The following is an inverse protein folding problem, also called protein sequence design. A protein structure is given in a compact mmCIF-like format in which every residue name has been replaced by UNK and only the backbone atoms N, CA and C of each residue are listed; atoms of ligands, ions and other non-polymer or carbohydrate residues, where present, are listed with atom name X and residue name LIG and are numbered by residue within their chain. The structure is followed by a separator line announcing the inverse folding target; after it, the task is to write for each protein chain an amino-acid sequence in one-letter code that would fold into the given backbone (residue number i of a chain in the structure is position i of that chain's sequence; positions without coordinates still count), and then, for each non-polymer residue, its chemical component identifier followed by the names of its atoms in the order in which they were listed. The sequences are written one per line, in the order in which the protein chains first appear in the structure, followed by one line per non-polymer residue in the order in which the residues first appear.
data_IF_620639512107
#
_entry.id   IF_620639512107
#
_cell.length_a   1.000
_cell.length_b   1.000
_cell.length_c   1.000
_cell.angle_alpha   90.00
_cell.angle_beta   90.00
_cell.angle_gamma   90.00
#
_symmetry.space_group_name_H-M   'P 1'
#
loop_
_entity.id
_entity.type
_entity.pdbx_description
1 polymer ?
#
# COMPACT_ATOMS: atom_id res chain seq x y z
N UNK A 1 16.09 38.41 -34.13
CA UNK A 1 17.72 38.76 -34.51
C UNK A 1 18.56 40.07 -33.23
N UNK A 2 19.20 39.79 -32.50
CA UNK A 2 20.58 40.11 -32.79
C UNK A 2 20.88 41.83 -33.13
N UNK A 3 21.41 42.82 -32.25
CA UNK A 3 22.35 43.15 -31.97
C UNK A 3 22.57 43.83 -30.76
N UNK A 4 23.70 43.47 -30.40
CA UNK A 4 24.42 44.29 -28.77
C UNK A 4 24.16 45.59 -28.58
N UNK A 5 23.07 46.29 -27.80
CA UNK A 5 23.34 47.58 -27.27
C UNK A 5 22.02 47.06 -26.35
N UNK A 6 21.87 48.30 -24.88
CA UNK A 6 22.34 49.36 -24.57
C UNK A 6 22.54 49.41 -22.83
N UNK A 7 22.98 50.56 -22.02
CA UNK A 7 22.76 51.15 -20.82
C UNK A 7 22.97 49.85 -19.84
N UNK A 8 24.28 50.32 -19.05
CA UNK A 8 24.08 51.10 -18.06
C UNK A 8 23.67 49.77 -16.57
N UNK A 9 24.08 48.57 -16.78
CA UNK A 9 24.25 47.71 -15.10
C UNK A 9 25.34 47.21 -15.01
N UNK A 10 26.17 47.54 -13.78
CA UNK A 10 27.42 46.28 -13.39
C UNK A 10 26.98 45.55 -12.74
N UNK A 11 27.11 44.06 -12.75
CA UNK A 11 26.79 43.09 -12.44
C UNK A 11 27.70 43.12 -11.75
N UNK A 12 27.50 42.36 -9.98
CA UNK A 12 28.18 42.15 -8.69
C UNK A 12 27.12 41.47 -8.06
N UNK A 13 26.93 40.05 -7.85
CA UNK A 13 26.77 39.47 -6.31
C UNK A 13 27.52 37.69 -7.08
N UNK A 14 27.35 36.98 -5.69
CA UNK A 14 28.12 35.92 -5.93
C UNK A 14 27.91 34.04 -6.29
N UNK A 15 28.63 33.49 -6.44
CA UNK A 15 28.39 31.82 -6.28
C UNK A 15 27.82 30.90 -5.61
N UNK A 16 26.18 31.63 -6.07
CA UNK A 16 25.25 30.48 -4.99
C UNK A 16 24.36 29.65 -6.09
N UNK A 17 24.20 30.10 -7.00
CA UNK A 17 23.00 29.76 -8.33
C UNK A 17 23.06 28.02 -8.71
N UNK A 18 24.47 27.72 -8.76
CA UNK A 18 24.64 26.21 -9.30
C UNK A 18 25.04 25.35 -8.65
N UNK A 19 24.04 25.08 -7.09
CA UNK A 19 24.62 23.90 -6.68
C UNK A 19 22.67 23.31 -6.30
N UNK A 20 22.04 24.07 -6.62
CA UNK A 20 20.35 23.67 -6.62
C UNK A 20 20.39 22.73 -7.83
N UNK A 21 20.70 22.76 -9.06
CA UNK A 21 20.72 21.98 -10.03
C UNK A 21 21.85 19.84 -10.04
N UNK A 22 22.03 20.44 -9.43
CA UNK A 22 23.33 19.19 -9.61
C UNK A 22 22.98 18.03 -8.21
N UNK A 23 21.83 18.24 -7.73
CA UNK A 23 21.30 17.19 -6.67
C UNK A 23 20.15 16.22 -7.70
N UNK A 24 20.57 16.81 -8.74
CA UNK A 24 19.69 15.63 -10.39
C UNK A 24 20.78 14.82 -10.45
N UNK A 25 21.19 14.28 -9.83
CA UNK A 25 21.98 12.75 -10.15
C UNK A 25 21.56 11.37 -10.47
N UNK A 26 21.51 10.06 -11.01
CA UNK A 26 20.46 9.11 -10.73
C UNK A 26 20.19 8.66 -10.05
N UNK A 27 18.68 8.35 -10.32
CA UNK A 27 18.08 7.31 -10.78
C UNK A 27 17.25 7.38 -12.08
N UNK A 28 17.64 7.16 -12.80
CA UNK A 28 17.11 5.14 -13.51
C UNK A 28 15.86 5.42 -13.57
N UNK A 29 15.45 5.50 -15.34
CA UNK A 29 14.11 4.66 -15.45
C UNK A 29 13.74 3.32 -14.95
N UNK A 30 12.65 3.13 -14.09
CA UNK A 30 12.13 2.16 -13.96
C UNK A 30 12.00 1.25 -12.51
N UNK A 31 11.68 1.90 -11.47
CA UNK A 31 10.52 1.50 -10.75
C UNK A 31 10.37 2.47 -9.90
N UNK A 32 8.79 2.32 -9.24
CA UNK A 32 8.35 3.32 -8.97
C UNK A 32 8.79 3.06 -7.28
N UNK A 33 9.38 4.05 -6.78
CA UNK A 33 10.03 4.66 -5.04
C UNK A 33 8.58 4.48 -4.61
N UNK A 34 8.83 3.27 -3.24
CA UNK A 34 6.97 3.60 -2.35
C UNK A 34 7.40 4.08 -0.90
N UNK A 35 8.18 5.50 -0.57
CA UNK A 35 8.19 5.69 0.44
C UNK A 35 7.51 5.55 1.45
N UNK A 36 6.72 4.94 1.51
CA UNK A 36 6.17 4.39 2.46
C UNK A 36 6.19 3.02 3.03
N UNK A 37 7.14 2.27 2.13
CA UNK A 37 7.58 0.63 2.48
C UNK A 37 8.05 0.62 3.78
N UNK A 38 9.40 1.60 4.03
CA UNK A 38 10.22 0.84 5.58
C UNK A 38 9.01 1.43 6.84
N UNK A 39 8.64 3.05 6.96
CA UNK A 39 7.30 2.90 8.08
C UNK A 39 6.47 1.71 8.31
N UNK A 40 5.72 1.76 7.06
CA UNK A 40 5.13 0.39 7.25
C UNK A 40 5.77 -1.17 7.67
N UNK A 41 6.57 -1.24 7.05
CA UNK A 41 7.31 -2.47 7.39
C UNK A 41 7.60 -2.73 8.48
N UNK A 42 8.17 -1.20 9.63
CA UNK A 42 8.11 -1.26 11.01
C UNK A 42 7.21 -0.99 11.67
N UNK A 43 6.29 -0.87 11.12
CA UNK A 43 4.70 -0.61 11.90
C UNK A 43 3.73 -2.22 12.00
N UNK A 44 4.09 -2.97 10.59
CA UNK A 44 3.55 -4.17 10.61
C UNK A 44 4.57 -5.24 11.63
N UNK A 45 5.78 -4.93 11.76
CA UNK A 45 6.72 -5.99 12.77
C UNK A 45 6.45 -5.87 13.70
N UNK A 46 6.25 -4.12 14.35
CA UNK A 46 5.53 -3.98 15.79
C UNK A 46 4.36 -4.25 16.16
N UNK A 47 3.63 -4.65 15.35
CA UNK A 47 2.32 -5.40 15.68
C UNK A 47 2.11 -6.88 15.40
N UNK A 48 3.13 -7.68 15.53
CA UNK A 48 3.74 -8.80 15.47
C UNK A 48 3.45 -9.68 13.81
N UNK A 49 3.44 -8.82 12.54
CA UNK A 49 3.16 -9.09 11.37
C UNK A 49 4.50 -9.55 10.90
N UNK A 50 4.39 -9.95 9.53
CA UNK A 50 5.51 -10.07 8.62
C UNK A 50 5.17 -9.17 7.05
N UNK A 51 6.28 -9.11 6.01
CA UNK A 51 6.04 -8.56 4.74
C UNK A 51 7.01 -9.21 3.59
N UNK A 52 6.45 -9.63 2.90
CA UNK A 52 6.99 -9.81 1.58
C UNK A 52 7.39 -8.75 0.56
N UNK A 53 8.90 -8.44 0.12
CA UNK A 53 8.77 -7.58 -1.04
C UNK A 53 8.94 -7.96 -2.25
N UNK A 54 8.54 -7.05 -3.15
CA UNK A 54 8.33 -7.40 -4.71
C UNK A 54 9.69 -8.10 -5.28
N UNK A 55 10.92 -7.90 -4.46
CA UNK A 55 12.44 -8.44 -5.41
C UNK A 55 12.33 -9.68 -4.62
N UNK A 56 12.05 -10.14 -3.42
CA UNK A 56 12.06 -11.37 -2.90
C UNK A 56 11.09 -12.25 -2.24
N UNK A 57 11.09 -13.28 -2.13
CA UNK A 57 9.97 -14.20 -1.83
C UNK A 57 10.06 -14.34 -0.13
N UNK A 58 11.69 -13.92 0.31
CA UNK A 58 11.77 -14.09 1.87
C UNK A 58 11.33 -13.17 2.43
N UNK A 59 10.65 -13.63 3.83
CA UNK A 59 9.68 -12.41 4.60
C UNK A 59 11.11 -11.56 5.49
N UNK A 60 10.33 -10.14 5.71
CA UNK A 60 11.03 -9.08 6.80
C UNK A 60 9.64 -10.10 7.85
N UNK A 61 10.98 -10.55 8.89
CA UNK A 61 9.77 -11.09 10.44
C UNK A 61 10.76 -10.19 11.43
N UNK A 62 11.55 -9.45 11.28
CA UNK A 62 12.07 -8.55 11.95
C UNK A 62 13.09 -7.09 11.77
N UNK A 63 13.22 -6.56 11.99
CA UNK A 63 14.10 -5.00 11.82
C UNK A 63 15.22 -5.06 11.50
N UNK A 64 15.94 -6.40 12.04
CA UNK A 64 17.11 -6.35 11.47
C UNK A 64 17.29 -7.02 9.76
N UNK A 65 16.40 -7.98 9.18
CA UNK A 65 16.03 -7.94 7.89
C UNK A 65 15.46 -6.91 6.87
N UNK A 66 15.41 -5.95 7.55
CA UNK A 66 14.67 -4.43 6.42
C UNK A 66 16.04 -3.93 5.89
N UNK A 67 16.41 -3.96 4.54
CA UNK A 67 17.07 -3.45 3.73
C UNK A 67 17.73 -2.34 3.92
N UNK A 68 18.76 -1.97 3.76
CA UNK A 68 19.19 -0.29 3.63
C UNK A 68 18.87 0.39 2.29
N UNK A 69 18.26 -0.37 1.13
CA UNK A 69 17.88 0.15 -0.04
C UNK A 69 16.27 0.53 0.40
N UNK A 70 16.49 1.29 -0.80
CA UNK A 70 14.73 1.54 -1.14
C UNK A 70 13.72 0.35 -1.31
N UNK A 71 12.45 0.07 -1.34
CA UNK A 71 12.01 -1.49 -1.27
C UNK A 71 10.90 -1.46 -1.97
N UNK A 72 9.71 -1.99 -2.44
CA UNK A 72 8.57 -2.16 -2.52
C UNK A 72 7.48 -3.74 -1.52
N UNK A 73 6.85 -3.12 -1.21
CA UNK A 73 5.94 -3.66 -0.21
C UNK A 73 5.03 -4.67 -1.32
N UNK A 74 4.90 -6.07 -1.49
CA UNK A 74 4.03 -6.57 -2.12
C UNK A 74 3.16 -7.45 -1.40
N UNK A 75 3.45 -7.87 -0.23
CA UNK A 75 2.35 -8.71 0.66
C UNK A 75 2.55 -8.52 2.06
N UNK A 76 1.54 -8.22 2.82
CA UNK A 76 1.34 -7.94 4.56
C UNK A 76 0.87 -9.43 4.64
N UNK A 77 1.05 -10.09 6.24
CA UNK A 77 0.36 -10.48 6.97
C UNK A 77 0.00 -10.58 8.49
N UNK A 78 -0.59 -9.70 9.25
CA UNK A 78 -0.90 -8.95 9.70
C UNK A 78 -2.01 -10.18 10.88
N UNK A 79 -2.14 -11.96 10.22
CA UNK A 79 -2.53 -12.39 11.00
C UNK A 79 -2.77 -12.85 12.36
N UNK A 80 -3.97 -12.35 13.30
CA UNK A 80 -4.27 -12.14 14.87
C UNK A 80 -3.74 -11.17 14.96
N UNK A 81 -2.99 -9.47 14.43
CA UNK A 81 -2.26 -9.28 14.65
C UNK A 81 -3.04 -7.67 15.69
N UNK A 82 -2.57 -7.05 16.55
CA UNK A 82 -3.28 -6.63 17.43
C UNK A 82 -3.18 -4.61 16.91
N UNK A 83 -3.74 -4.77 15.54
CA UNK A 83 -4.28 -3.43 15.16
C UNK A 83 -5.34 -2.72 14.96
N UNK A 84 -4.89 -1.39 15.18
CA UNK A 84 -6.17 -0.51 15.61
C UNK A 84 -6.73 -0.28 14.06
N UNK A 85 -8.10 -0.21 14.06
CA UNK A 85 -8.72 0.26 12.48
C UNK A 85 -8.50 1.80 12.25
N UNK A 86 -7.87 2.54 12.92
CA UNK A 86 -7.18 4.28 12.18
C UNK A 86 -6.07 3.89 11.82
N UNK A 87 -5.20 2.71 12.03
CA UNK A 87 -3.70 2.74 11.84
C UNK A 87 -3.79 2.14 10.26
N UNK A 88 -5.18 1.49 9.95
CA UNK A 88 -5.46 1.04 8.58
C UNK A 88 -4.75 2.30 7.96
N UNK A 89 -5.08 3.06 8.03
CA UNK A 89 -4.32 4.51 6.92
C UNK A 89 -3.15 4.21 6.75
N UNK A 90 -2.27 3.91 7.53
CA UNK A 90 -0.97 3.86 7.28
C UNK A 90 -0.83 2.57 6.04
N UNK A 91 -1.50 1.30 5.76
CA UNK A 91 -1.46 0.97 4.55
C UNK A 91 -2.35 1.04 3.36
N UNK A 92 -2.51 2.35 3.17
CA UNK A 92 -3.78 3.03 2.35
C UNK A 92 -3.04 3.39 0.88
N UNK A 93 -1.63 3.40 0.97
CA UNK A 93 -0.87 4.47 0.35
C UNK A 93 0.61 3.79 -0.43
N UNK A 94 0.36 1.86 -0.66
CA UNK A 94 1.07 0.77 -0.61
C UNK A 94 0.96 0.33 -2.52
N UNK A 95 1.52 0.83 -3.41
CA UNK A 95 1.13 0.63 -4.90
C UNK A 95 1.75 -0.42 -5.54
N UNK A 96 1.97 -1.14 -4.81
CA UNK A 96 2.90 -2.60 -5.30
C UNK A 96 2.46 -4.09 -4.01
N UNK A 97 0.99 -3.15 -3.15
CA UNK A 97 0.94 -4.42 -2.94
C UNK A 97 -0.21 -5.11 -3.22
N UNK A 98 0.00 -6.29 -3.35
CA UNK A 98 -0.98 -7.53 -3.70
C UNK A 98 -1.48 -8.48 -3.10
N UNK A 99 -0.87 -8.66 -2.05
CA UNK A 99 -1.66 -9.73 -0.98
C UNK A 99 -1.67 -8.98 0.46
N UNK A 100 -2.82 -8.77 1.12
CA UNK A 100 -3.03 -8.44 2.40
C UNK A 100 -4.40 -9.49 3.92
N UNK A 101 -3.11 -9.88 4.63
CA UNK A 101 -3.71 -10.89 5.38
C UNK A 101 -4.16 -10.32 6.65
N UNK A 102 -5.50 -9.73 6.98
CA UNK A 102 -6.25 -9.72 8.04
C UNK A 102 -6.67 -10.11 9.25
N UNK A 103 -6.42 -11.88 8.90
CA UNK A 103 -7.34 -13.14 9.46
C UNK A 103 -7.14 -12.67 11.22
N UNK A 104 -8.51 -13.19 11.86
CA UNK A 104 -8.39 -12.85 13.45
C UNK A 104 -8.15 -11.60 14.09
N UNK A 105 -7.81 -10.37 13.34
CA UNK A 105 -7.77 -9.20 13.31
C UNK A 105 -8.66 -8.44 14.26
N UNK A 106 -9.35 -7.52 14.53
CA UNK A 106 -9.89 -6.87 15.42
C UNK A 106 -10.75 -5.64 13.95
N UNK A 107 -10.17 -5.53 12.93
CA UNK A 107 -10.68 -5.34 11.97
C UNK A 107 -12.26 -4.97 12.04
N UNK A 108 -12.72 -3.65 11.76
CA UNK A 108 -14.07 -4.02 11.18
C UNK A 108 -14.30 -2.87 9.87
N UNK A 109 -15.35 -2.37 10.26
CA UNK A 109 -15.60 -1.53 8.50
C UNK A 109 -14.96 0.05 8.60
N UNK A 110 -14.73 0.41 10.09
CA UNK A 110 -14.06 2.05 9.64
C UNK A 110 -12.48 1.53 9.49
N UNK A 111 -12.21 0.59 9.72
CA UNK A 111 -10.71 -0.13 8.91
C UNK A 111 -10.75 -0.42 7.79
N UNK A 112 -11.66 -1.17 7.28
CA UNK A 112 -11.72 -1.81 5.72
C UNK A 112 -11.82 -0.42 4.93
N UNK A 113 -12.65 0.56 5.23
CA UNK A 113 -12.59 2.18 4.42
C UNK A 113 -11.32 2.30 3.89
N UNK A 114 -11.00 2.46 5.17
CA UNK A 114 -9.27 3.06 5.30
C UNK A 114 -8.26 2.62 3.79
N UNK A 115 -9.12 0.93 3.79
CA UNK A 115 -7.68 0.12 2.56
C UNK A 115 -7.95 0.50 1.15
N UNK A 116 -9.33 1.00 0.98
CA UNK A 116 -10.35 0.96 -0.62
C UNK A 116 -9.46 1.21 -1.44
N UNK A 117 -8.24 1.81 -1.41
CA UNK A 117 -7.04 2.61 -2.35
C UNK A 117 -6.16 1.34 -2.68
N UNK A 118 -6.17 0.44 -2.90
CA UNK A 118 -4.99 -0.27 -3.53
C UNK A 118 -5.15 -1.29 -4.57
N UNK A 119 -4.04 -0.09 -5.29
CA UNK A 119 -5.05 -0.38 -6.85
C UNK A 119 -4.44 -1.77 -7.48
N UNK A 120 -3.16 -2.45 -6.75
CA UNK A 120 -2.63 -3.75 -7.25
C UNK A 120 -3.09 -4.90 -6.24
N UNK A 121 -3.92 -5.18 -5.48
CA UNK A 121 -4.56 -5.44 -4.31
C UNK A 121 -5.29 -7.01 -5.38
N UNK A 122 -4.55 -7.95 -4.99
CA UNK A 122 -5.26 -9.49 -5.85
C UNK A 122 -6.16 -10.14 -4.77
N UNK A 123 -5.36 -10.83 -3.63
CA UNK A 123 -5.68 -10.99 -2.75
C UNK A 123 -5.94 -10.53 -0.80
N UNK A 124 -7.17 -10.29 -0.78
CA UNK A 124 -7.68 -10.07 0.56
C UNK A 124 -8.37 -10.57 1.66
N UNK A 125 -7.62 -11.56 2.46
CA UNK A 125 -8.16 -12.16 3.76
C UNK A 125 -8.31 -11.75 5.10
N UNK A 126 -9.90 -11.34 5.28
CA UNK A 126 -10.77 -10.85 6.31
C UNK A 126 -11.53 -11.68 7.18
N UNK A 127 -11.04 -13.44 7.20
CA UNK A 127 -11.69 -14.00 8.02
C UNK A 127 -11.66 -14.05 9.37
N UNK A 128 -12.57 -14.10 10.15
CA UNK A 128 -13.01 -13.94 11.82
C UNK A 128 -12.45 -12.18 11.93
N UNK A 129 -12.76 -11.43 11.18
CA UNK A 129 -12.55 -10.00 11.33
C UNK A 129 -14.41 -9.89 11.40
N UNK A 130 -14.78 -7.94 12.05
CA UNK A 130 -15.87 -7.64 12.30
C UNK A 130 -16.42 -6.89 11.53
N UNK A 131 -16.56 -7.26 10.05
CA UNK A 131 -16.55 -6.28 8.88
C UNK A 131 -18.12 -6.65 8.80
N UNK A 132 -19.31 -5.73 7.92
CA UNK A 132 -20.60 -5.65 7.61
C UNK A 132 -20.78 -6.11 6.35
N UNK A 133 -21.80 -7.10 5.71
CA UNK A 133 -22.53 -6.32 4.29
C UNK A 133 -21.89 -5.39 3.95
N UNK A 134 -22.05 -4.50 4.42
CA UNK A 134 -22.01 -3.24 3.73
C UNK A 134 -20.88 -2.87 3.29
N UNK A 135 -20.06 -2.64 4.08
CA UNK A 135 -18.32 -2.44 3.62
C UNK A 135 -17.60 -3.83 2.57
N UNK A 136 -18.32 -4.61 3.32
CA UNK A 136 -17.79 -5.82 2.14
C UNK A 136 -18.18 -5.59 0.68
N UNK A 137 -19.24 -4.84 0.35
CA UNK A 137 -20.22 -4.93 -0.81
C UNK A 137 -19.25 -4.28 -1.49
N UNK A 138 -18.24 -2.77 -0.78
CA UNK A 138 -17.54 -2.13 -1.25
C UNK A 138 -16.00 -2.90 -1.84
N UNK A 139 -15.84 -3.96 -1.56
CA UNK A 139 -15.05 -4.42 -2.02
C UNK A 139 -14.67 -4.64 -3.65
N UNK A 140 -15.95 -4.11 -4.22
CA UNK A 140 -15.87 -4.02 -5.84
C UNK A 140 -15.49 -2.92 -6.36
N UNK A 141 -14.65 -2.16 -5.59
CA UNK A 141 -13.85 -0.86 -5.73
C UNK A 141 -12.51 -1.37 -6.33
N UNK A 142 -11.82 -2.44 -5.67
CA UNK A 142 -10.41 -3.14 -6.21
C UNK A 142 -10.44 -3.30 -7.45
N UNK A 143 -9.95 -2.99 -8.29
CA UNK A 143 -9.76 -3.42 -9.61
C UNK A 143 -9.24 -4.27 -9.90
N UNK A 144 -7.98 -5.21 -9.13
CA UNK A 144 -7.40 -6.09 -9.62
C UNK A 144 -7.90 -7.40 -8.24
N UNK A 145 -9.30 -7.42 -7.51
CA UNK A 145 -8.98 -8.18 -6.42
C UNK A 145 -9.74 -9.65 -7.17
N UNK A 146 -8.55 -10.64 -6.47
CA UNK A 146 -8.93 -11.88 -7.75
C UNK A 146 -9.57 -12.73 -6.45
N UNK A 147 -9.20 -12.72 -4.84
CA UNK A 147 -9.22 -13.76 -3.69
C UNK A 147 -10.03 -13.13 -2.60
N UNK A 148 -10.97 -13.51 -2.17
CA UNK A 148 -11.83 -12.89 -0.85
C UNK A 148 -12.15 -13.70 0.12
N UNK A 149 -12.07 -13.29 1.44
CA UNK A 149 -11.72 -14.70 2.30
C UNK A 149 -12.61 -13.93 3.92
N UNK A 150 -13.91 -15.15 3.78
CA UNK A 150 -14.75 -14.31 4.64
C UNK A 150 -15.50 -15.15 5.63
N UNK A 151 -14.71 -17.02 5.87
CA UNK A 151 -14.73 -16.99 6.79
C UNK A 151 -14.75 -16.86 8.40
N UNK A 152 -16.01 -17.36 8.93
CA UNK A 152 -16.19 -16.69 10.33
C UNK A 152 -16.45 -15.53 10.35
N UNK A 153 -17.04 -14.52 9.24
CA UNK A 153 -17.34 -13.12 9.86
C UNK A 153 -19.12 -13.33 9.36
N UNK A 154 -19.69 -12.07 9.77
CA UNK A 154 -21.10 -12.17 10.02
C UNK A 154 -21.74 -11.71 8.47
N UNK A 155 -20.82 -11.81 7.34
CA UNK A 155 -21.50 -11.41 5.57
C UNK A 155 -22.40 -12.51 5.82
N UNK A 156 -24.15 -12.10 5.37
CA UNK A 156 -24.88 -13.11 4.51
C UNK A 156 -24.59 -13.38 3.01
N UNK A 157 -24.92 -14.73 3.34
CA UNK A 157 -25.21 -15.02 1.69
C UNK A 157 -25.49 -14.14 0.45
N UNK A 158 -26.24 -13.90 0.39
CA UNK A 158 -26.67 -12.21 -0.61
C UNK A 158 -25.71 -11.34 -1.22
N UNK A 159 -24.79 -11.24 0.17
CA UNK A 159 -23.45 -10.58 -0.06
C UNK A 159 -22.35 -11.02 -0.85
N UNK A 160 -22.30 -12.15 -0.98
CA UNK A 160 -21.31 -13.33 -1.22
C UNK A 160 -21.95 -13.46 -2.76
N UNK A 161 -22.90 -13.48 -3.43
CA UNK A 161 -23.35 -13.95 -4.11
C UNK A 161 -23.51 -12.23 -5.10
N UNK A 162 -23.41 -11.45 -4.94
CA UNK A 162 -23.61 -10.21 -5.52
C UNK A 162 -22.09 -9.43 -5.58
N UNK A 163 -21.28 -10.43 -4.67
CA UNK A 163 -19.48 -9.85 -4.97
C UNK A 163 -18.99 -10.97 -6.23
N UNK A 164 -19.64 -12.41 -6.11
CA UNK A 164 -19.27 -13.10 -7.06
C UNK A 164 -19.80 -12.16 -8.77
N UNK A 165 -21.25 -11.76 -8.69
CA UNK A 165 -21.45 -11.59 -10.00
C UNK A 165 -21.05 -10.23 -10.77
N UNK A 166 -20.31 -9.21 -9.51
CA UNK A 166 -19.45 -7.67 -9.62
C UNK A 166 -18.42 -8.27 -9.76
N UNK A 167 -17.89 -9.16 -8.77
CA UNK A 167 -16.35 -9.41 -8.99
C UNK A 167 -15.96 -10.08 -10.16
N UNK A 168 -16.20 -9.77 -11.67
CA UNK A 168 -15.64 -11.24 -12.48
C UNK A 168 -14.62 -11.58 -12.21
N UNK A 169 -14.12 -13.08 -12.40
CA UNK A 169 -12.86 -13.76 -12.79
C UNK A 169 -12.07 -13.49 -10.87
N UNK A 170 -13.38 -13.93 -10.25
CA UNK A 170 -12.63 -13.59 -8.34
C UNK A 170 -13.15 -14.08 -7.93
N UNK A 171 -12.74 -15.41 -7.06
CA UNK A 171 -13.06 -16.06 -6.06
C UNK A 171 -13.51 -15.53 -4.84
N UNK A 172 -14.47 -15.97 -4.30
CA UNK A 172 -14.73 -15.65 -3.10
C UNK A 172 -15.14 -17.06 -2.17
N UNK A 173 -14.48 -16.99 -0.95
CA UNK A 173 -14.44 -18.31 0.05
C UNK A 173 -15.02 -17.76 1.52
N UNK A 174 -16.25 -18.30 1.68
CA UNK A 174 -16.86 -18.28 2.62
C UNK A 174 -17.07 -19.44 3.61
#
# INVERSE_FOLDING_TARGET
MLKFVINGVKLRLPMLVCLALVYLTVTGCGKAQDPNSRPVTEYVLQSGGKVIRVSSDLPIDSTAKIPEEDFSIREIDLTNAKIKNIDMKKLSDLPNLESLNLHGTRLNDKGLTLITNLPNLKSLELAYTRVSDEEVSKLTRFPKLKKIFLYGTAVKPQTIEDLKSNLRGSVVYK
#
